data_IF_179222381641
#
_entry.id   IF_179222381641
#
_cell.length_a   1.000
_cell.length_b   1.000
_cell.length_c   1.000
_cell.angle_alpha   90.00
_cell.angle_beta   90.00
_cell.angle_gamma   90.00
#
_symmetry.space_group_name_H-M   'P 1'
#
loop_
_entity.id
_entity.type
_entity.pdbx_description
1 polymer ?
#
# COMPACT_ATOMS: atom_id res chain seq x y z
N UNK A 1 -0.44 5.28 31.63
CA UNK A 1 -1.02 4.30 31.25
C UNK A 1 -2.25 4.65 29.96
N UNK A 2 -2.68 5.28 29.41
CA UNK A 2 -3.59 5.23 28.59
C UNK A 2 -2.25 5.40 26.73
N UNK A 3 -1.40 6.04 27.21
CA UNK A 3 -0.31 6.60 26.10
C UNK A 3 0.10 5.14 25.66
N UNK A 4 0.53 4.38 27.22
CA UNK A 4 1.29 3.24 26.73
C UNK A 4 0.28 1.72 26.62
N UNK A 5 -0.70 2.02 26.05
CA UNK A 5 -2.04 1.16 25.42
C UNK A 5 -2.07 1.83 24.01
N UNK A 6 -2.09 3.15 23.86
CA UNK A 6 -2.19 3.54 22.39
C UNK A 6 -0.35 2.83 21.40
N UNK A 7 0.33 2.97 22.04
CA UNK A 7 1.42 2.52 21.84
C UNK A 7 1.94 0.76 21.80
N UNK A 8 0.70 0.50 22.17
CA UNK A 8 0.48 -1.02 21.79
C UNK A 8 -0.76 -1.34 21.02
N UNK A 9 -1.16 0.01 20.05
CA UNK A 9 -2.01 0.02 18.93
C UNK A 9 -3.30 -0.36 19.26
N UNK A 10 -3.86 0.34 20.25
CA UNK A 10 -4.82 0.05 20.91
C UNK A 10 -5.87 2.33 20.45
N UNK A 11 -6.98 1.83 19.56
CA UNK A 11 -7.59 3.04 19.41
C UNK A 11 -8.31 4.14 20.48
N UNK A 12 -8.31 5.21 20.72
CA UNK A 12 -8.81 5.82 21.93
C UNK A 12 -10.09 5.67 22.21
N UNK A 13 -11.36 5.32 20.95
CA UNK A 13 -12.82 4.49 21.53
C UNK A 13 -12.45 3.13 22.07
N UNK A 14 -11.49 2.38 21.84
CA UNK A 14 -11.39 1.39 22.36
C UNK A 14 -11.01 1.35 24.07
N UNK A 15 -9.80 2.60 23.92
CA UNK A 15 -8.93 2.25 25.39
C UNK A 15 -10.66 3.38 26.26
N UNK A 16 -11.24 3.87 25.82
CA UNK A 16 -12.28 4.22 26.55
C UNK A 16 -13.18 3.43 27.12
N UNK A 17 -13.43 2.14 26.01
CA UNK A 17 -14.51 1.52 26.11
C UNK A 17 -13.56 0.11 27.26
N UNK A 18 -12.72 -0.07 27.80
CA UNK A 18 -11.63 -0.67 28.68
C UNK A 18 -12.42 -0.77 30.49
N UNK A 19 -12.62 -2.00 30.64
CA UNK A 19 -12.96 -2.10 32.05
C UNK A 19 -11.72 -2.79 32.68
N UNK A 20 -11.55 -3.20 34.16
CA UNK A 20 -10.57 -3.48 34.86
C UNK A 20 -10.68 -4.99 34.44
N UNK A 21 -11.60 -5.50 34.31
CA UNK A 21 -12.19 -6.94 33.92
C UNK A 21 -11.42 -7.18 32.63
N UNK A 22 -11.17 -6.51 31.73
CA UNK A 22 -10.66 -6.89 30.61
C UNK A 22 -9.04 -7.48 30.96
N UNK A 23 -8.30 -7.24 31.63
CA UNK A 23 -6.58 -6.82 32.05
C UNK A 23 -6.63 -8.25 32.91
N UNK A 24 -5.85 -9.85 32.44
CA UNK A 24 -5.75 -10.74 32.94
C UNK A 24 -4.07 -10.58 33.06
N UNK A 25 -3.97 -9.99 34.29
CA UNK A 25 -2.51 -9.98 34.59
C UNK A 25 -1.20 -11.39 34.74
N UNK A 26 -2.25 -12.24 34.92
CA UNK A 26 -1.51 -13.81 35.07
C UNK A 26 -0.73 -13.86 33.63
N UNK A 27 -1.88 -14.03 32.80
CA UNK A 27 -1.58 -14.06 31.21
C UNK A 27 -0.80 -13.05 30.52
N UNK A 28 -0.74 -11.81 31.18
CA UNK A 28 -0.13 -11.06 30.62
C UNK A 28 -0.83 -10.30 29.55
N UNK A 29 -2.07 -10.42 29.28
CA UNK A 29 -2.94 -9.67 28.16
C UNK A 29 -4.33 -8.85 28.63
N UNK A 30 -4.48 -7.92 27.73
CA UNK A 30 -5.67 -7.11 27.67
C UNK A 30 -6.69 -7.39 26.69
N UNK A 31 -7.92 -7.87 26.66
CA UNK A 31 -9.00 -7.83 26.02
C UNK A 31 -9.97 -7.26 25.32
N UNK A 32 -9.29 -6.62 23.74
CA UNK A 32 -10.70 -5.62 23.60
C UNK A 32 -11.81 -6.10 22.76
N UNK A 33 -12.65 -5.60 23.54
CA UNK A 33 -14.25 -5.99 23.12
C UNK A 33 -15.06 -5.15 22.96
N UNK A 34 -15.12 -3.55 23.43
CA UNK A 34 -15.92 -2.65 23.08
C UNK A 34 -14.95 -1.49 22.87
N UNK A 35 -16.02 -0.61 22.22
CA UNK A 35 -15.39 0.69 22.11
C UNK A 35 -16.66 1.91 22.64
N UNK A 36 -16.00 2.76 23.21
CA UNK A 36 -16.81 4.38 23.29
C UNK A 36 -16.76 5.33 22.08
N UNK A 37 -17.89 4.89 21.57
CA UNK A 37 -18.34 5.98 20.23
C UNK A 37 -19.34 7.34 20.71
N UNK A 38 -18.75 8.35 20.11
CA UNK A 38 -19.59 9.14 20.21
C UNK A 38 -20.96 9.36 19.78
N UNK A 39 -21.90 9.46 20.29
CA UNK A 39 -24.01 10.08 19.74
C UNK A 39 -23.66 11.31 19.41
N UNK A 40 -24.16 11.69 18.16
CA UNK A 40 -24.60 12.72 17.79
C UNK A 40 -26.14 12.86 16.61
N UNK A 41 -26.63 13.94 17.57
CA UNK A 41 -28.27 14.57 16.44
C UNK A 41 -26.86 14.96 15.26
N UNK A 42 -27.79 14.77 13.85
CA UNK A 42 -27.68 15.70 13.04
C UNK A 42 -28.97 16.37 12.18
N UNK A 43 -29.06 17.57 12.37
CA UNK A 43 -30.24 18.35 12.08
C UNK A 43 -29.86 18.84 10.47
N UNK A 44 -30.76 18.53 9.86
CA UNK A 44 -30.84 19.10 8.56
C UNK A 44 -31.68 19.92 8.21
N UNK A 45 -31.24 20.98 8.62
CA UNK A 45 -31.86 22.42 8.33
C UNK A 45 -31.08 23.02 7.38
N UNK A 46 -31.95 22.57 5.80
CA UNK A 46 -31.95 23.16 4.48
C UNK A 46 -30.36 22.75 4.38
N UNK A 47 -29.40 23.48 3.32
CA UNK A 47 -28.08 23.31 3.15
C UNK A 47 -26.82 23.45 3.81
N UNK A 48 -27.69 23.20 5.33
CA UNK A 48 -26.18 23.29 6.52
C UNK A 48 -26.77 22.43 7.55
N UNK A 49 -25.55 21.20 7.32
CA UNK A 49 -25.68 20.31 8.21
C UNK A 49 -25.09 20.63 9.49
N UNK A 50 -26.05 20.33 10.78
CA UNK A 50 -25.79 20.99 12.38
C UNK A 50 -25.69 19.23 12.47
N UNK A 51 -24.44 19.41 13.48
CA UNK A 51 -24.10 18.09 14.07
C UNK A 51 -24.03 18.44 15.60
N UNK A 52 -24.92 18.01 16.75
CA UNK A 52 -24.96 18.43 17.74
C UNK A 52 -24.28 17.38 18.68
N UNK A 53 -23.67 17.34 19.51
CA UNK A 53 -23.20 15.78 20.61
C UNK A 53 -24.33 15.92 21.47
N UNK A 54 -25.11 14.36 21.51
CA UNK A 54 -25.73 14.14 22.39
C UNK A 54 -25.27 13.05 23.47
N UNK A 55 -24.25 12.47 23.21
CA UNK A 55 -23.82 11.92 24.26
C UNK A 55 -22.53 11.09 24.14
N UNK A 56 -22.09 9.85 24.83
CA UNK A 56 -21.46 8.86 24.01
C UNK A 56 -22.07 7.46 24.53
N UNK A 57 -21.92 6.57 23.61
CA UNK A 57 -22.64 4.98 23.89
C UNK A 57 -21.07 4.01 23.70
N UNK A 58 -21.31 3.09 24.61
CA UNK A 58 -20.30 1.84 24.50
C UNK A 58 -21.18 0.80 23.78
N UNK A 59 -20.29 0.93 22.34
CA UNK A 59 -20.75 -0.57 21.61
C UNK A 59 -20.34 -1.60 21.82
N UNK A 60 -20.46 -2.54 21.42
CA UNK A 60 -19.48 -4.01 21.27
C UNK A 60 -18.45 -3.40 19.88
N UNK A 61 -17.73 -4.25 19.87
CA UNK A 61 -16.75 -3.91 18.54
C UNK A 61 -17.63 -4.90 17.46
N UNK A 62 -17.80 -3.94 16.13
CA UNK A 62 -18.77 -4.08 15.26
C UNK A 62 -18.68 -5.96 14.22
N UNK A 63 -17.75 -6.66 14.36
CA UNK A 63 -16.97 -7.66 14.16
C UNK A 63 -16.54 -8.35 14.69
N UNK A 64 -16.38 -9.82 14.61
CA UNK A 64 -15.79 -10.83 15.60
C UNK A 64 -14.31 -10.73 15.44
N UNK A 65 -14.02 -10.51 14.35
CA UNK A 65 -12.80 -9.88 13.76
C UNK A 65 -11.91 -8.59 14.49
N UNK A 66 -12.33 -8.08 15.40
CA UNK A 66 -12.51 -7.15 15.51
C UNK A 66 -11.97 -7.25 17.49
N UNK A 67 -12.47 -8.24 18.29
CA UNK A 67 -12.30 -8.46 19.05
C UNK A 67 -10.64 -8.99 19.03
N UNK A 68 -10.16 -8.98 19.89
CA UNK A 68 -8.93 -9.23 20.24
C UNK A 68 -7.82 -9.41 21.46
N UNK A 69 -7.23 -10.16 21.65
CA UNK A 69 -6.37 -10.63 23.28
C UNK A 69 -4.91 -9.82 22.82
N UNK A 70 -4.75 -8.96 23.32
CA UNK A 70 -3.62 -7.76 23.22
C UNK A 70 -2.33 -8.38 24.34
N UNK A 71 -1.04 -9.07 24.47
CA UNK A 71 0.08 -8.96 24.95
C UNK A 71 1.24 -7.80 25.45
N UNK A 72 0.60 -7.86 26.62
CA UNK A 72 0.98 -6.67 27.33
C UNK A 72 2.19 -6.31 28.07
N UNK A 73 3.04 -5.33 28.22
CA UNK A 73 3.91 -5.23 29.07
C UNK A 73 3.90 -5.04 30.60
N UNK A 74 4.20 -5.61 31.72
CA UNK A 74 3.88 -5.51 33.09
C UNK A 74 3.73 -4.53 33.70
N UNK A 75 4.11 -3.43 33.28
CA UNK A 75 3.56 -1.90 33.78
C UNK A 75 2.39 -1.56 33.68
N UNK A 76 1.62 -2.01 32.41
CA UNK A 76 0.49 -1.69 32.14
C UNK A 76 -0.94 -2.16 33.38
N UNK A 77 -0.13 -2.99 33.89
CA UNK A 77 -0.95 -4.18 35.28
C UNK A 77 -1.19 -2.99 36.15
N UNK A 78 0.30 -2.53 36.24
CA UNK A 78 0.38 -1.71 37.56
C UNK A 78 -0.26 -0.36 37.34
N UNK A 79 0.17 -0.10 35.93
CA UNK A 79 -0.71 1.25 36.15
C UNK A 79 -2.65 1.09 36.46
N UNK A 80 -2.43 0.21 35.61
CA UNK A 80 -3.90 -0.45 36.17
C UNK A 80 -4.70 0.05 37.17
N UNK A 81 -3.81 -0.86 38.55
CA UNK A 81 -4.21 -0.82 39.44
C UNK A 81 -3.97 0.44 39.84
N UNK A 82 -3.12 1.09 39.80
CA UNK A 82 -3.07 2.37 40.33
C UNK A 82 -4.26 3.48 39.74
N UNK A 83 -4.47 3.04 38.86
CA UNK A 83 -5.89 3.81 38.27
C UNK A 83 -6.93 3.73 38.85
N UNK A 84 -7.33 1.77 39.34
CA UNK A 84 -8.00 1.87 40.67
C UNK A 84 -8.55 2.11 41.49
N UNK A 85 -7.40 2.22 41.96
CA UNK A 85 -7.06 2.82 43.35
C UNK A 85 -7.70 4.31 43.69
N UNK A 86 -6.83 5.40 42.59
CA UNK A 86 -7.74 6.28 42.27
C UNK A 86 -8.46 6.55 41.90
N UNK A 87 -9.40 6.15 41.39
CA UNK A 87 -10.80 6.08 41.17
C UNK A 87 -11.83 5.89 42.21
N UNK A 88 -11.35 4.87 43.07
CA UNK A 88 -12.02 4.48 44.13
C UNK A 88 -11.96 5.76 45.24
N UNK A 89 -10.79 5.98 45.32
CA UNK A 89 -10.41 7.12 46.48
C UNK A 89 -11.19 8.56 45.70
N UNK A 90 -11.20 8.76 44.78
CA UNK A 90 -12.00 9.90 44.05
C UNK A 90 -13.44 9.73 44.29
N UNK A 91 -13.94 8.75 43.81
CA UNK A 91 -15.34 8.35 44.59
C UNK A 91 -15.99 8.81 45.88
N UNK A 92 -14.51 8.19 46.82
CA UNK A 92 -14.88 8.43 47.79
C UNK A 92 -15.12 9.91 48.13
N UNK A 93 -14.05 10.82 48.16
CA UNK A 93 -13.70 12.20 48.46
C UNK A 93 -14.75 12.68 47.89
N UNK A 94 -15.31 12.52 46.76
CA UNK A 94 -16.75 13.54 46.01
C UNK A 94 -17.84 12.91 46.84
N UNK A 95 -17.81 12.03 47.26
CA UNK A 95 -19.60 11.67 48.51
C UNK A 95 -19.20 12.24 49.42
N UNK A 96 -18.11 12.18 49.63
CA UNK A 96 -17.81 12.83 51.41
C UNK A 96 -17.93 14.34 51.25
N UNK A 97 -17.66 15.44 50.02
CA UNK A 97 -17.90 16.27 49.54
C UNK A 97 -19.08 16.98 49.30
N UNK A 98 -20.14 15.52 49.54
CA UNK A 98 -21.54 15.85 48.31
C UNK A 98 -21.80 16.33 47.51
N UNK A 99 -20.77 15.92 46.14
CA UNK A 99 -20.51 16.23 45.17
C UNK A 99 -21.05 15.13 44.31
N UNK A 100 -21.47 15.39 43.18
CA UNK A 100 -22.39 14.11 42.17
C UNK A 100 -21.00 13.24 41.84
N UNK A 101 -21.57 12.08 41.65
CA UNK A 101 -20.96 10.87 41.02
C UNK A 101 -21.97 10.59 40.40
N UNK A 102 -21.69 10.18 39.35
CA UNK A 102 -22.45 9.24 38.41
C UNK A 102 -21.58 7.75 38.56
N UNK A 103 -22.79 6.46 39.06
CA UNK A 103 -21.93 4.98 38.72
C UNK A 103 -22.27 4.30 37.13
N UNK A 104 -22.85 5.34 36.19
CA UNK A 104 -22.98 4.32 35.36
C UNK A 104 -21.60 3.19 34.19
N UNK A 105 -20.87 4.18 34.78
CA UNK A 105 -19.67 3.53 34.29
C UNK A 105 -18.76 3.00 35.38
N UNK A 106 -19.41 2.55 36.22
CA UNK A 106 -18.20 2.05 37.52
C UNK A 106 -17.49 0.85 36.68
N UNK A 107 -16.32 0.38 37.38
CA UNK A 107 -15.31 -0.55 36.55
C UNK A 107 -15.11 0.03 35.31
N UNK A 108 -14.91 0.91 34.77
CA UNK A 108 -14.48 1.47 33.15
C UNK A 108 -13.09 2.06 33.96
N UNK A 109 -12.10 2.02 32.95
CA UNK A 109 -10.88 2.94 33.30
C UNK A 109 -10.53 4.14 32.94
N UNK A 110 -11.49 4.68 32.12
CA UNK A 110 -11.22 6.20 31.40
C UNK A 110 -12.08 6.99 31.83
N UNK A 111 -12.44 6.88 33.37
CA UNK A 111 -13.12 8.02 34.05
C UNK A 111 -12.63 9.23 34.20
N UNK A 112 -13.83 10.20 34.20
CA UNK A 112 -13.50 11.75 34.39
C UNK A 112 -13.64 12.14 36.11
N UNK A 113 -13.81 13.41 36.73
CA UNK A 113 -13.88 13.76 37.69
C UNK A 113 -15.72 13.76 38.32
N UNK A 114 -16.51 12.93 37.50
CA UNK A 114 -17.76 13.14 38.07
C UNK A 114 -18.64 11.82 37.70
N UNK A 115 -17.24 10.50 37.51
CA UNK A 115 -18.29 9.46 37.11
C UNK A 115 -18.10 9.50 35.23
N UNK A 116 -18.25 10.05 34.59
CA UNK A 116 -18.59 10.12 33.36
C UNK A 116 -17.12 9.48 32.75
N UNK A 117 -17.88 9.09 31.70
CA UNK A 117 -16.40 8.58 29.87
C UNK A 117 -15.71 9.53 29.61
N UNK A 118 -14.26 9.89 29.96
CA UNK A 118 -13.74 10.99 29.32
C UNK A 118 -13.80 10.84 28.03
N UNK A 119 -13.87 12.45 27.69
CA UNK A 119 -14.03 12.99 26.25
C UNK A 119 -12.69 12.81 25.28
N UNK A 120 -12.67 12.41 24.03
CA UNK A 120 -11.33 12.64 23.32
C UNK A 120 -10.54 13.87 23.41
N UNK A 121 -11.28 15.30 23.57
CA UNK A 121 -10.62 16.49 23.65
C UNK A 121 -9.73 16.52 24.81
N UNK A 122 -10.21 15.87 25.99
CA UNK A 122 -9.36 15.97 26.85
C UNK A 122 -8.02 15.31 26.64
N UNK A 123 -7.82 14.26 26.12
CA UNK A 123 -6.47 13.42 25.66
C UNK A 123 -5.81 13.98 24.77
N UNK A 124 -6.50 14.66 23.92
CA UNK A 124 -5.29 15.82 22.67
C UNK A 124 -4.74 16.42 23.92
N UNK A 125 -5.83 17.43 24.45
CA UNK A 125 -5.06 18.48 25.20
C UNK A 125 -4.45 18.44 26.05
N UNK A 126 -3.94 16.88 27.09
CA UNK A 126 -3.11 16.24 27.86
C UNK A 126 -1.76 15.93 27.39
N UNK A 127 -2.04 15.21 25.67
CA UNK A 127 -1.04 14.82 25.02
C UNK A 127 -0.10 16.21 24.41
N UNK A 128 -0.86 16.60 24.01
CA UNK A 128 -0.52 18.51 23.76
C UNK A 128 0.05 19.07 24.21
N UNK A 129 0.06 19.24 25.77
CA UNK A 129 0.72 19.70 26.58
C UNK A 129 2.18 18.94 27.14
N UNK A 130 2.49 17.43 27.20
CA UNK A 130 2.99 16.45 27.35
C UNK A 130 4.30 16.83 26.58
N UNK A 131 3.40 17.03 25.27
CA UNK A 131 4.93 17.37 23.96
C UNK A 131 5.15 18.46 24.25
N UNK A 132 4.72 20.05 24.42
CA UNK A 132 5.17 20.92 25.11
C UNK A 132 6.20 21.16 25.89
N UNK A 133 5.67 20.59 26.89
CA UNK A 133 6.70 20.38 28.50
C UNK A 133 7.89 19.46 28.01
N UNK A 134 7.68 18.56 27.21
CA UNK A 134 8.90 17.64 26.87
C UNK A 134 9.72 18.47 25.80
N UNK A 135 9.67 19.37 25.07
CA UNK A 135 10.13 20.41 23.63
C UNK A 135 9.77 19.56 22.61
N UNK A 136 9.41 18.55 22.55
CA UNK A 136 8.80 17.39 21.55
C UNK A 136 8.07 17.69 20.04
N UNK A 137 7.70 17.12 18.93
CA UNK A 137 6.70 17.39 18.25
C UNK A 137 5.37 17.29 18.60
N UNK A 138 4.69 18.25 18.62
CA UNK A 138 2.83 17.85 19.10
C UNK A 138 2.46 16.48 17.77
N UNK A 139 2.59 15.41 19.17
CA UNK A 139 1.63 14.35 18.21
C UNK A 139 -0.15 14.31 18.75
N UNK A 140 -0.96 13.91 17.94
CA UNK A 140 -2.40 13.50 17.67
C UNK A 140 -2.28 11.86 18.43
N UNK A 141 -3.33 11.46 19.53
CA UNK A 141 -3.50 10.48 19.84
C UNK A 141 -3.70 9.09 18.43
N UNK A 142 -3.74 9.60 17.21
CA UNK A 142 -3.65 9.08 15.83
C UNK A 142 -2.85 8.67 15.67
N UNK A 143 -1.59 9.86 15.90
CA UNK A 143 -0.14 9.40 15.46
C UNK A 143 0.26 8.70 16.49
N UNK A 144 0.31 8.59 17.26
CA UNK A 144 0.75 7.49 18.41
C UNK A 144 0.54 6.14 18.14
N UNK A 145 -0.64 5.49 17.40
CA UNK A 145 -1.04 4.57 16.69
C UNK A 145 -0.01 4.11 15.28
N UNK A 146 -0.41 5.32 14.95
CA UNK A 146 0.81 5.61 13.68
C UNK A 146 2.16 5.00 14.13
N UNK A 147 2.50 5.67 14.88
CA UNK A 147 4.38 5.46 15.33
C UNK A 147 4.16 3.56 15.80
N UNK A 148 2.85 3.24 16.30
CA UNK A 148 3.36 1.94 16.87
C UNK A 148 3.16 1.05 15.72
N UNK A 149 1.99 1.49 15.11
CA UNK A 149 2.50 0.02 13.12
C UNK A 149 3.84 0.46 12.25
N UNK A 150 4.37 1.45 12.93
CA UNK A 150 5.63 1.92 11.91
C UNK A 150 6.35 1.06 12.51
N UNK A 151 7.04 1.23 13.81
CA UNK A 151 7.76 0.42 15.32
C UNK A 151 7.86 -0.95 14.73
N UNK A 152 6.22 -1.17 14.47
CA UNK A 152 6.34 -2.81 14.80
C UNK A 152 6.53 -3.23 13.16
N UNK A 153 6.13 -2.87 11.81
CA UNK A 153 6.45 -2.78 10.67
C UNK A 153 8.27 -2.87 10.73
N UNK A 154 8.95 -1.49 10.94
CA UNK A 154 10.33 -1.75 11.19
C UNK A 154 11.26 -3.00 11.58
N UNK A 155 10.27 -2.79 12.61
CA UNK A 155 10.93 -4.32 13.63
C UNK A 155 10.94 -5.31 12.63
N UNK A 156 9.79 -5.97 12.28
CA UNK A 156 9.53 -7.29 11.81
C UNK A 156 10.17 -7.26 10.18
N UNK A 157 10.42 -5.92 9.54
CA UNK A 157 11.53 -6.08 8.26
C UNK A 157 12.84 -6.09 8.10
N UNK A 158 13.00 -5.84 9.64
CA UNK A 158 14.84 -5.63 9.24
C UNK A 158 15.47 -7.21 9.43
N UNK A 159 15.04 -7.71 8.88
CA UNK A 159 15.75 -9.28 8.52
C UNK A 159 14.91 -10.21 7.48
N UNK A 160 13.91 -9.68 7.17
CA UNK A 160 12.88 -10.10 6.27
C UNK A 160 12.63 -9.97 4.66
N UNK A 161 12.75 -10.89 4.11
CA UNK A 161 12.27 -10.53 2.30
C UNK A 161 11.15 -10.38 1.91
N UNK A 162 9.96 -10.43 3.18
CA UNK A 162 8.46 -10.26 3.23
C UNK A 162 8.18 -9.39 3.59
N UNK A 163 8.20 -7.93 3.70
CA UNK A 163 7.61 -6.91 4.32
C UNK A 163 5.62 -6.76 4.42
N UNK A 164 5.35 -7.31 2.82
CA UNK A 164 3.87 -7.87 2.70
C UNK A 164 3.20 -8.71 4.21
N UNK A 165 4.02 -9.53 4.39
CA UNK A 165 3.24 -10.54 5.72
C UNK A 165 3.29 -10.17 6.62
N UNK A 166 4.61 -9.27 6.96
CA UNK A 166 4.23 -8.02 8.12
C UNK A 166 3.56 -7.29 7.94
N UNK A 167 2.96 -6.06 7.11
CA UNK A 167 1.99 -5.55 7.30
C UNK A 167 0.52 -5.98 7.32
N UNK A 168 0.28 -7.62 7.06
CA UNK A 168 -0.68 -8.06 7.26
C UNK A 168 -1.29 -8.33 8.95
N UNK A 169 0.01 -8.98 9.45
CA UNK A 169 0.24 -9.42 10.75
C UNK A 169 0.10 -7.72 11.59
N UNK A 170 1.04 -6.93 10.96
CA UNK A 170 0.52 -5.22 11.66
C UNK A 170 -0.89 -5.40 11.84
N UNK A 171 -1.60 -4.99 10.74
CA UNK A 171 -2.88 -4.33 10.00
C UNK A 171 -4.08 -5.85 10.80
N UNK A 172 -3.94 -6.84 11.53
CA UNK A 172 -4.45 -7.81 12.76
C UNK A 172 -4.25 -7.43 13.72
N UNK A 173 -3.20 -7.48 14.30
CA UNK A 173 -2.49 -7.15 15.43
C UNK A 173 -3.37 -5.66 16.34
N UNK A 174 -3.35 -4.79 14.82
CA UNK A 174 -4.23 -3.34 15.38
C UNK A 174 -5.57 -3.12 14.96
N UNK A 175 -6.44 -4.44 14.90
CA UNK A 175 -7.24 -4.66 14.00
C UNK A 175 -8.20 -4.00 13.53
N UNK A 176 -7.16 -3.05 11.71
CA UNK A 176 -8.14 -2.85 11.12
C UNK A 176 -8.68 -3.18 10.40
N UNK A 177 -9.87 -3.37 9.78
CA UNK A 177 -11.06 -3.71 9.04
C UNK A 177 -10.81 -3.42 7.53
N UNK A 178 -9.91 -2.00 7.44
CA UNK A 178 -8.95 -1.97 6.50
C UNK A 178 -7.58 -1.50 6.77
N UNK A 179 -6.96 -2.24 5.99
CA UNK A 179 -5.49 -2.56 5.49
C UNK A 179 -4.85 -1.17 5.19
N UNK A 180 -5.83 -0.04 4.32
CA UNK A 180 -5.19 0.78 4.19
C UNK A 180 -4.84 2.00 4.99
N UNK A 181 -5.06 2.00 5.96
CA UNK A 181 -4.16 2.81 7.05
C UNK A 181 -3.25 1.98 7.45
N UNK A 182 -3.10 0.84 6.94
CA UNK A 182 -1.49 0.41 7.87
C UNK A 182 -0.44 0.00 6.36
N UNK A 183 -1.23 0.50 5.46
CA UNK A 183 -0.34 0.46 3.99
C UNK A 183 0.23 1.58 3.86
N UNK A 184 -0.07 2.58 4.25
CA UNK A 184 0.03 4.17 4.32
C UNK A 184 1.41 4.24 5.70
N UNK A 185 1.22 3.74 5.92
CA UNK A 185 2.88 3.13 7.15
C UNK A 185 3.95 2.61 5.89
N UNK A 186 3.20 1.50 5.77
CA UNK A 186 4.36 0.79 4.81
C UNK A 186 4.69 2.00 3.43
N UNK A 187 4.32 2.60 3.14
CA UNK A 187 4.41 3.86 1.82
C UNK A 187 5.63 4.48 2.31
N UNK A 188 5.05 4.92 3.89
CA UNK A 188 6.00 6.15 4.49
C UNK A 188 7.44 5.20 4.41
N UNK A 189 7.43 4.21 5.05
CA UNK A 189 8.40 3.20 4.75
C UNK A 189 9.67 3.00 4.24
N UNK A 190 8.75 2.55 2.99
CA UNK A 190 9.48 2.65 1.54
C UNK A 190 9.67 3.80 0.98
N UNK A 191 9.51 5.47 1.63
CA UNK A 191 10.23 6.49 1.27
C UNK A 191 11.36 6.53 1.27
N UNK A 192 11.97 6.08 2.86
CA UNK A 192 13.25 6.14 3.64
C UNK A 192 14.15 5.07 2.89
N UNK A 193 13.50 4.03 2.24
CA UNK A 193 15.17 3.40 2.02
C UNK A 193 14.84 3.16 0.19
N UNK A 194 14.42 3.57 -0.74
CA UNK A 194 14.26 4.19 -2.07
C UNK A 194 15.93 4.13 -2.26
N UNK A 195 16.59 3.38 -2.99
CA UNK A 195 17.62 3.38 -4.19
C UNK A 195 17.74 3.09 -5.45
N UNK A 196 16.93 4.13 -5.88
CA UNK A 196 16.70 3.58 -7.31
C UNK A 196 17.30 5.09 -8.27
N UNK A 197 18.18 5.22 -8.14
CA UNK A 197 18.93 6.77 -8.85
C UNK A 197 18.98 6.64 -10.75
N UNK A 198 18.46 5.60 -11.06
CA UNK A 198 18.84 5.59 -12.82
C UNK A 198 17.24 6.25 -12.87
N UNK A 199 16.32 5.74 -12.64
CA UNK A 199 14.88 5.94 -13.40
C UNK A 199 14.12 7.46 -12.62
N UNK A 200 14.84 7.81 -11.87
CA UNK A 200 14.43 9.05 -10.86
C UNK A 200 14.63 9.99 -12.22
N UNK A 201 16.02 10.50 -12.78
CA UNK A 201 16.27 11.31 -13.70
C UNK A 201 15.07 12.20 -14.30
N UNK A 202 14.39 11.36 -15.04
CA UNK A 202 13.41 11.71 -16.04
C UNK A 202 14.08 12.04 -17.70
N UNK A 203 13.08 13.12 -18.39
CA UNK A 203 13.47 13.11 -19.29
C UNK A 203 15.24 13.48 -19.95
N UNK A 204 15.52 12.73 -20.68
CA UNK A 204 16.36 14.05 -21.45
C UNK A 204 16.39 15.15 -21.86
N UNK A 205 17.17 16.23 -21.49
CA UNK A 205 16.27 17.79 -21.78
C UNK A 205 17.69 18.40 -22.50
N UNK A 206 19.26 18.07 -22.43
CA UNK A 206 20.65 18.73 -22.96
C UNK A 206 21.43 17.47 -23.61
N UNK A 207 21.72 17.44 -24.37
CA UNK A 207 23.07 16.15 -24.81
C UNK A 207 23.87 17.22 -24.97
N UNK A 208 25.36 16.99 -24.62
CA UNK A 208 26.73 17.57 -25.23
C UNK A 208 27.44 16.24 -26.00
N UNK A 209 27.91 16.68 -26.92
CA UNK A 209 29.27 15.61 -27.63
C UNK A 209 30.73 16.45 -27.62
N UNK A 210 31.40 15.56 -27.78
CA UNK A 210 32.56 16.08 -28.20
C UNK A 210 32.75 16.41 -29.55
N UNK A 211 33.48 18.02 -29.82
CA UNK A 211 33.57 17.96 -31.48
C UNK A 211 34.26 17.22 -32.53
N UNK A 212 35.45 16.51 -31.95
CA UNK A 212 35.92 15.72 -32.58
C UNK A 212 36.09 13.86 -32.35
N UNK A 213 35.43 13.55 -32.99
CA UNK A 213 35.46 11.40 -32.52
C UNK A 213 37.06 11.18 -31.99
N UNK A 214 37.30 10.74 -30.86
CA UNK A 214 38.28 10.35 -30.26
C UNK A 214 38.75 9.16 -30.39
N UNK A 215 39.86 8.59 -30.38
CA UNK A 215 40.30 7.24 -30.41
C UNK A 215 40.05 6.60 -28.94
N UNK A 216 40.61 5.25 -28.89
CA UNK A 216 40.10 4.87 -27.52
C UNK A 216 41.04 2.87 -27.65
N UNK A 217 42.44 3.29 -27.81
CA UNK A 217 43.02 1.77 -27.89
C UNK A 217 43.12 1.30 -29.81
N UNK A 218 43.34 2.19 -30.34
CA UNK A 218 43.71 2.35 -31.75
C UNK A 218 41.95 1.97 -32.55
N UNK A 219 41.31 1.98 -31.71
CA UNK A 219 39.63 2.25 -32.11
C UNK A 219 38.95 3.45 -31.89
N UNK A 220 38.12 3.75 -32.94
CA UNK A 220 37.10 5.22 -32.57
C UNK A 220 36.36 4.97 -31.87
N UNK A 221 36.04 6.18 -30.98
CA UNK A 221 34.96 5.99 -29.73
C UNK A 221 34.13 7.57 -29.73
N UNK A 222 32.56 6.94 -29.58
CA UNK A 222 32.07 8.63 -29.41
C UNK A 222 32.14 8.79 -27.92
N UNK A 223 32.37 9.90 -27.30
CA UNK A 223 31.71 10.72 -26.20
C UNK A 223 30.96 11.76 -26.37
N UNK A 224 30.25 12.13 -25.29
CA UNK A 224 29.18 12.90 -25.11
C UNK A 224 28.43 12.60 -23.77
N UNK A 225 27.62 13.63 -23.39
CA UNK A 225 27.37 13.70 -22.00
C UNK A 225 25.82 13.71 -21.97
N UNK A 226 25.13 13.10 -20.75
CA UNK A 226 23.10 13.80 -21.21
C UNK A 226 23.11 14.07 -19.94
N UNK A 227 22.07 14.99 -20.13
CA UNK A 227 21.51 16.34 -19.17
C UNK A 227 19.72 15.63 -19.26
N UNK A 228 19.51 15.45 -17.95
CA UNK A 228 18.38 15.10 -17.43
C UNK A 228 17.32 16.08 -16.43
N UNK A 229 16.29 15.55 -16.58
CA UNK A 229 15.48 17.46 -16.09
C UNK A 229 15.47 17.20 -14.60
N UNK A 230 16.05 16.53 -13.63
CA UNK A 230 16.19 16.70 -12.66
C UNK A 230 17.86 17.20 -12.23
N UNK A 231 18.59 17.73 -13.38
CA UNK A 231 19.58 18.09 -13.73
C UNK A 231 20.75 17.34 -13.44
N UNK A 232 20.81 15.83 -13.07
CA UNK A 232 21.54 15.27 -13.54
C UNK A 232 22.47 14.75 -14.90
N UNK A 233 23.83 14.89 -14.66
CA UNK A 233 24.33 14.25 -16.15
C UNK A 233 25.08 12.76 -16.01
N UNK A 234 24.86 12.04 -16.81
CA UNK A 234 25.26 10.84 -17.70
C UNK A 234 26.41 11.35 -18.69
N UNK A 235 27.72 10.88 -17.80
CA UNK A 235 28.15 10.52 -19.11
C UNK A 235 28.55 9.25 -20.19
N UNK A 236 28.66 9.11 -21.28
CA UNK A 236 28.47 8.33 -22.34
C UNK A 236 29.58 8.06 -23.41
N UNK A 237 29.80 6.75 -23.00
CA UNK A 237 30.94 6.42 -24.32
C UNK A 237 30.30 5.28 -25.19
N UNK A 238 30.57 5.52 -26.72
CA UNK A 238 29.93 4.07 -27.37
C UNK A 238 31.07 3.71 -28.58
N UNK A 239 31.11 2.15 -28.83
CA UNK A 239 31.65 1.74 -29.38
C UNK A 239 33.27 1.69 -29.22
N UNK A 240 33.40 0.77 -30.76
CA UNK A 240 35.21 1.10 -30.71
C UNK A 240 34.91 0.57 -32.36
N UNK A 241 34.70 1.64 -33.05
CA UNK A 241 34.39 1.70 -34.42
C UNK A 241 36.40 1.36 -35.48
N UNK A 242 36.13 0.84 -36.35
CA UNK A 242 37.54 0.44 -37.29
C UNK A 242 38.05 2.02 -38.01
N UNK A 243 36.78 2.50 -38.33
CA UNK A 243 36.71 3.86 -39.19
C UNK A 243 36.19 5.55 -38.52
N UNK A 244 36.84 6.16 -38.89
CA UNK A 244 36.33 7.43 -38.36
C UNK A 244 34.67 7.81 -39.06
N UNK A 245 34.84 7.46 -40.07
CA UNK A 245 33.31 7.23 -41.18
C UNK A 245 32.35 6.80 -40.03
N UNK A 246 32.43 5.78 -39.51
CA UNK A 246 31.49 4.37 -39.22
C UNK A 246 31.20 5.48 -37.83
N UNK A 247 32.09 5.49 -37.06
CA UNK A 247 31.88 6.29 -35.95
C UNK A 247 31.07 7.87 -35.80
N UNK A 248 31.22 8.34 -36.76
CA UNK A 248 30.49 9.72 -37.00
C UNK A 248 29.26 9.68 -37.81
N UNK A 249 28.94 8.22 -38.26
CA UNK A 249 27.39 8.15 -39.35
C UNK A 249 26.98 7.93 -37.81
N UNK A 250 27.37 6.75 -37.18
CA UNK A 250 26.54 6.58 -35.68
C UNK A 250 26.60 7.45 -34.62
N UNK A 251 27.45 8.60 -34.55
CA UNK A 251 27.05 10.04 -33.84
C UNK A 251 26.20 10.53 -34.16
N UNK A 252 25.84 10.72 -35.85
CA UNK A 252 24.63 11.22 -36.60
C UNK A 252 23.14 10.84 -35.61
N UNK A 253 23.03 9.50 -36.13
CA UNK A 253 22.30 8.49 -35.78
C UNK A 253 21.62 8.61 -34.26
N UNK A 254 22.84 8.85 -33.75
CA UNK A 254 22.47 9.46 -32.05
C UNK A 254 21.63 10.38 -31.87
N UNK A 255 22.22 11.49 -32.39
CA UNK A 255 22.09 12.88 -32.38
C UNK A 255 20.65 12.49 -32.75
N UNK A 256 20.26 12.28 -34.09
CA UNK A 256 18.69 11.94 -34.60
C UNK A 256 17.49 11.40 -33.55
N UNK A 257 17.95 10.17 -32.70
CA UNK A 257 17.33 9.47 -31.63
C UNK A 257 17.30 10.70 -30.62
N UNK A 258 18.45 11.13 -30.17
CA UNK A 258 18.21 12.27 -29.33
C UNK A 258 16.86 13.58 -29.35
N UNK A 259 17.11 14.08 -30.65
CA UNK A 259 16.00 14.92 -31.22
C UNK A 259 14.68 14.21 -31.35
N UNK A 260 14.63 13.15 -31.67
CA UNK A 260 13.33 12.42 -31.70
C UNK A 260 12.78 11.65 -30.22
N UNK A 261 13.62 11.89 -29.25
CA UNK A 261 13.59 11.27 -27.70
C UNK A 261 13.34 9.78 -28.34
N UNK A 262 14.30 9.32 -28.87
CA UNK A 262 14.14 7.85 -28.98
C UNK A 262 15.66 7.04 -28.51
N UNK A 263 16.23 7.82 -28.09
CA UNK A 263 17.67 7.61 -27.28
C UNK A 263 17.67 6.85 -25.97
N UNK A 264 17.89 5.33 -25.51
CA UNK A 264 17.00 5.21 -24.97
C UNK A 264 18.87 4.82 -24.08
N UNK A 265 19.27 6.11 -22.46
CA UNK A 265 20.56 6.37 -22.43
C UNK A 265 20.66 5.19 -21.19
N UNK A 266 19.86 4.93 -20.22
CA UNK A 266 20.46 3.57 -19.47
C UNK A 266 19.22 2.09 -19.92
N UNK A 267 19.93 0.90 -19.81
CA UNK A 267 19.45 -0.26 -19.86
C UNK A 267 19.15 -0.80 -18.91
N UNK A 268 17.72 -0.74 -18.26
CA UNK A 268 17.06 -1.16 -17.37
C UNK A 268 16.60 -2.92 -16.61
N UNK A 269 17.19 -3.20 -16.23
CA UNK A 269 16.69 -4.77 -15.68
C UNK A 269 15.17 -4.42 -14.97
N UNK A 270 14.26 -5.56 -15.69
CA UNK A 270 13.01 -5.78 -15.56
C UNK A 270 12.37 -5.80 -14.01
N UNK A 271 13.52 -6.62 -13.26
CA UNK A 271 13.00 -6.21 -11.79
C UNK A 271 13.34 -5.18 -11.24
N UNK A 272 14.36 -4.28 -11.51
CA UNK A 272 14.58 -3.13 -11.07
C UNK A 272 13.63 -1.74 -11.49
N UNK A 273 13.24 -2.10 -13.33
CA UNK A 273 11.82 -1.60 -13.36
C UNK A 273 10.28 -1.51 -12.64
N UNK A 274 10.14 -2.90 -12.16
CA UNK A 274 9.02 -3.27 -11.91
C UNK A 274 9.01 -2.31 -10.42
N UNK A 275 10.15 -3.20 -9.35
CA UNK A 275 10.52 -2.45 -8.58
C UNK A 275 9.38 -0.93 -8.71
N UNK A 276 10.66 -0.59 -8.34
CA UNK A 276 10.24 1.27 -8.57
C UNK A 276 8.73 2.03 -9.21
N UNK A 277 8.36 1.35 -10.59
CA UNK A 277 7.60 1.91 -10.88
C UNK A 277 6.06 1.03 -9.74
N UNK A 278 5.85 0.25 -9.86
CA UNK A 278 5.14 -0.13 -8.40
C UNK A 278 5.30 0.40 -7.09
N UNK A 279 6.55 0.87 -6.47
CA UNK A 279 6.52 1.36 -5.36
C UNK A 279 6.90 3.20 -5.68
N UNK A 280 7.67 3.11 -6.50
CA UNK A 280 7.61 4.85 -6.55
C UNK A 280 6.31 5.20 -7.52
N UNK A 281 5.82 4.90 -8.68
CA UNK A 281 5.01 5.69 -8.89
C UNK A 281 3.61 5.28 -9.08
N UNK A 282 3.37 3.65 -8.68
CA UNK A 282 1.87 3.80 -8.64
C UNK A 282 1.50 4.24 -7.59
N UNK A 283 2.46 3.37 -6.58
CA UNK A 283 2.59 3.58 -4.79
C UNK A 283 1.99 5.23 -4.63
N UNK A 284 3.44 5.48 -4.65
CA UNK A 284 3.67 7.27 -3.98
C UNK A 284 3.09 8.13 -5.02
N UNK A 285 3.45 8.13 -6.73
CA UNK A 285 2.72 9.13 -6.87
C UNK A 285 0.92 8.91 -7.64
N UNK A 286 0.85 7.77 -8.08
CA UNK A 286 -0.53 7.37 -8.20
C UNK A 286 -1.48 6.77 -6.81
N UNK A 287 -1.03 6.64 -5.95
CA UNK A 287 -1.34 6.47 -4.35
C UNK A 287 -2.50 5.33 -4.95
N UNK A 288 -2.56 4.17 -5.32
CA UNK A 288 -3.43 3.08 -5.08
C UNK A 288 -3.66 2.86 -3.70
N UNK A 289 -4.68 1.79 -4.05
CA UNK A 289 -5.45 0.99 -2.25
C UNK A 289 -4.58 0.14 -2.36
N UNK A 290 -4.16 -0.66 -1.39
CA UNK A 290 -3.41 -1.82 -0.75
C UNK A 290 -3.96 -3.18 -1.67
N UNK A 291 -5.38 -3.12 -2.05
CA UNK A 291 -5.83 -4.36 -2.96
C UNK A 291 -5.37 -4.29 -4.28
N UNK A 292 -5.36 -3.16 -4.77
CA UNK A 292 -4.44 -3.15 -6.06
C UNK A 292 -3.28 -3.05 -6.14
N UNK A 293 -2.21 -2.64 -5.07
CA UNK A 293 -0.78 -2.86 -4.87
C UNK A 293 -0.40 -4.80 -4.38
N UNK A 294 -1.40 -5.14 -4.06
CA UNK A 294 -0.91 -6.79 -3.73
C UNK A 294 -1.37 -7.53 -5.10
N UNK A 295 -2.53 -6.67 -5.68
CA UNK A 295 -2.70 -7.53 -6.99
C UNK A 295 -1.86 -7.92 -7.75
N UNK A 296 -1.13 -6.19 -8.17
CA UNK A 296 -0.38 -5.89 -9.25
C UNK A 296 1.15 -6.55 -8.84
N UNK A 297 1.62 -6.21 -7.80
CA UNK A 297 2.98 -7.14 -6.77
C UNK A 297 2.70 -8.51 -7.70
N UNK A 298 1.76 -9.08 -7.11
CA UNK A 298 1.67 -11.17 -7.05
C UNK A 298 1.73 -11.20 -8.82
N UNK A 299 1.18 -10.09 -9.74
CA UNK A 299 0.89 -10.41 -11.21
C UNK A 299 2.69 -9.65 -11.65
N UNK A 300 2.90 -9.30 -10.76
CA UNK A 300 5.01 -8.97 -11.17
C UNK A 300 5.49 -10.32 -10.71
N UNK A 301 5.68 -10.34 -9.46
CA UNK A 301 6.48 -11.46 -8.94
C UNK A 301 5.84 -12.86 -9.52
N UNK A 302 4.91 -13.30 -9.86
CA UNK A 302 4.49 -14.97 -9.82
C UNK A 302 4.43 -14.88 -10.74
N UNK A 303 4.10 -14.30 -12.08
CA UNK A 303 3.97 -14.59 -13.87
C UNK A 303 4.99 -13.59 -14.73
N UNK A 304 5.24 -12.52 -14.06
CA UNK A 304 6.19 -11.46 -14.78
C UNK A 304 7.62 -11.41 -15.00
N UNK A 305 8.12 -11.36 -13.58
CA UNK A 305 9.62 -11.61 -13.67
C UNK A 305 10.01 -12.91 -13.71
N UNK A 306 9.71 -13.83 -13.56
CA UNK A 306 9.80 -15.71 -13.95
C UNK A 306 9.99 -15.74 -15.21
N UNK A 307 9.87 -15.15 -16.18
CA UNK A 307 9.61 -14.90 -17.39
C UNK A 307 11.19 -14.00 -17.70
N UNK A 308 10.80 -12.77 -17.47
CA UNK A 308 11.86 -11.56 -18.02
C UNK A 308 12.78 -11.19 -16.85
N UNK A 309 13.02 -11.83 -15.92
CA UNK A 309 14.06 -11.66 -15.16
C UNK A 309 15.24 -11.38 -15.60
N UNK A 310 16.17 -10.94 -15.33
CA UNK A 310 17.58 -10.71 -15.80
C UNK A 310 17.55 -10.08 -17.11
N UNK A 311 16.61 -9.77 -17.63
CA UNK A 311 16.25 -8.77 -19.22
C UNK A 311 15.95 -7.70 -18.44
N UNK A 312 16.23 -6.44 -19.35
CA UNK A 312 16.31 -5.19 -19.65
C UNK A 312 15.05 -5.00 -20.73
N UNK A 313 14.65 -4.16 -19.90
CA UNK A 313 13.12 -3.58 -20.20
C UNK A 313 13.04 -3.50 -21.96
N UNK A 314 13.77 -3.02 -22.04
CA UNK A 314 14.08 -2.63 -24.10
C UNK A 314 13.83 -3.73 -24.99
N UNK A 315 14.43 -4.65 -24.44
CA UNK A 315 14.28 -6.27 -25.31
C UNK A 315 13.50 -6.89 -24.82
N UNK A 316 12.22 -6.06 -24.06
CA UNK A 316 11.36 -7.12 -23.68
C UNK A 316 10.24 -7.38 -25.01
N UNK A 317 9.58 -8.17 -25.65
CA UNK A 317 9.01 -8.00 -26.73
C UNK A 317 7.10 -9.00 -26.64
N UNK A 318 6.68 -8.46 -27.76
CA UNK A 318 5.34 -9.27 -27.77
C UNK A 318 5.21 -10.69 -27.67
N UNK A 319 6.05 -11.13 -27.85
CA UNK A 319 6.09 -12.96 -27.59
C UNK A 319 6.20 -13.08 -26.21
N UNK A 320 6.64 -12.53 -25.54
CA UNK A 320 7.21 -12.67 -23.99
C UNK A 320 6.03 -12.31 -23.04
N UNK A 321 5.00 -11.05 -23.52
CA UNK A 321 4.44 -10.50 -22.76
C UNK A 321 3.10 -11.63 -22.82
N UNK A 322 2.85 -12.09 -23.94
CA UNK A 322 1.89 -13.32 -24.66
C UNK A 322 2.59 -14.36 -23.91
N UNK A 323 3.00 -15.09 -23.56
CA UNK A 323 3.63 -16.24 -22.56
C UNK A 323 3.56 -15.57 -21.44
N UNK A 324 3.82 -14.81 -20.83
CA UNK A 324 2.74 -14.42 -19.26
C UNK A 324 1.71 -14.19 -19.37
N UNK A 325 1.02 -13.51 -20.48
CA UNK A 325 -0.53 -13.77 -20.43
C UNK A 325 -1.14 -15.30 -20.69
N UNK A 326 -0.44 -15.96 -21.38
CA UNK A 326 -0.81 -17.31 -21.42
C UNK A 326 -0.71 -18.44 -20.42
N UNK A 327 0.35 -18.05 -19.18
CA UNK A 327 0.22 -18.74 -18.11
C UNK A 327 -0.40 -18.49 -16.74
N UNK A 328 -1.26 -17.62 -16.73
CA UNK A 328 -2.39 -17.10 -16.11
C UNK A 328 -4.04 -17.68 -16.92
N UNK A 329 -4.48 -17.67 -15.55
CA UNK A 329 -6.02 -17.74 -15.11
C UNK A 329 -6.95 -16.68 -16.04
N UNK A 330 -8.02 -16.92 -16.16
CA UNK A 330 -8.85 -16.07 -16.87
C UNK A 330 -9.18 -14.56 -16.16
N UNK A 331 -9.42 -15.25 -14.46
CA UNK A 331 -9.11 -14.00 -13.70
C UNK A 331 -8.63 -13.18 -13.71
N UNK A 332 -7.24 -13.45 -13.78
CA UNK A 332 -6.33 -12.82 -13.34
C UNK A 332 -5.72 -11.94 -14.88
N UNK A 333 -6.17 -11.97 -15.87
CA UNK A 333 -6.01 -11.70 -17.40
C UNK A 333 -6.53 -9.86 -17.04
N UNK A 334 -7.72 -9.46 -16.49
CA UNK A 334 -7.81 -7.63 -16.46
C UNK A 334 -7.23 -7.42 -15.68
N UNK A 335 -6.59 -7.52 -14.61
CA UNK A 335 -5.52 -6.64 -13.91
C UNK A 335 -4.76 -7.07 -14.59
N UNK A 336 -3.86 -8.17 -15.33
CA UNK A 336 -2.60 -8.07 -16.09
C UNK A 336 -2.53 -7.09 -16.95
N UNK A 337 -3.76 -6.64 -17.81
CA UNK A 337 -3.63 -5.80 -18.37
C UNK A 337 -3.26 -4.89 -18.10
N UNK A 338 -4.31 -4.19 -17.07
CA UNK A 338 -3.94 -2.97 -16.42
C UNK A 338 -2.63 -3.18 -15.75
N UNK A 339 -1.70 -3.75 -15.09
CA UNK A 339 -0.11 -3.90 -15.28
C UNK A 339 0.49 -3.35 -16.33
N UNK A 340 0.75 -4.11 -17.47
CA UNK A 340 0.98 -4.23 -18.33
C UNK A 340 0.94 -2.91 -19.45
N UNK A 341 -0.81 -2.63 -19.30
CA UNK A 341 -0.82 -1.37 -19.91
C UNK A 341 -0.47 0.03 -19.53
N UNK A 342 -0.25 0.00 -18.31
CA UNK A 342 0.60 1.42 -16.92
C UNK A 342 1.40 0.98 -17.34
N UNK A 343 2.24 0.01 -17.12
CA UNK A 343 4.30 -0.44 -16.59
C UNK A 343 4.47 0.30 -18.16
N UNK A 344 4.20 -0.68 -19.14
CA UNK A 344 4.72 -0.07 -20.40
C UNK A 344 4.36 0.95 -21.09
N UNK A 345 3.30 1.70 -21.00
CA UNK A 345 3.27 3.27 -21.17
C UNK A 345 4.08 4.22 -20.43
N UNK A 346 4.27 4.05 -18.99
CA UNK A 346 5.22 4.40 -18.39
C UNK A 346 7.25 4.42 -18.81
N UNK A 347 7.20 2.88 -19.31
CA UNK A 347 8.40 3.02 -19.56
C UNK A 347 8.68 3.76 -20.94
N UNK A 348 7.81 3.58 -22.15
CA UNK A 348 7.74 4.56 -22.60
C UNK A 348 7.69 5.88 -23.15
N UNK A 349 6.56 6.59 -22.28
CA UNK A 349 6.81 7.89 -21.51
C UNK A 349 8.21 8.61 -21.32
N UNK A 350 9.33 7.58 -20.66
CA UNK A 350 10.29 7.59 -19.98
C UNK A 350 11.52 7.03 -20.74
N UNK A 351 11.40 7.27 -21.64
CA UNK A 351 12.22 6.26 -23.13
C UNK A 351 13.08 5.17 -22.00
N UNK A 352 12.61 4.26 -21.58
CA UNK A 352 13.06 3.38 -21.31
C UNK A 352 13.13 2.21 -22.12
N UNK A 353 11.86 2.36 -23.19
CA UNK A 353 11.35 1.61 -24.52
C UNK A 353 11.08 2.32 -25.52
N UNK A 354 11.68 2.09 -26.81
CA UNK A 354 11.19 2.56 -27.74
C UNK A 354 9.48 2.55 -28.35
N UNK A 355 9.38 1.36 -28.23
CA UNK A 355 7.97 0.68 -29.17
C UNK A 355 7.23 0.45 -27.50
N UNK A 356 5.88 0.43 -27.32
CA UNK A 356 5.59 0.10 -26.37
C UNK A 356 4.24 -1.91 -26.98
N UNK A 357 5.04 -3.03 -26.33
CA UNK A 357 4.95 -4.02 -27.33
C UNK A 357 3.70 -4.51 -26.07
N UNK A 358 2.65 -4.02 -24.78
CA UNK A 358 2.11 -4.54 -24.55
C UNK A 358 0.80 -4.64 -25.22
N UNK A 359 0.90 -3.21 -26.04
CA UNK A 359 -0.74 -2.85 -26.68
C UNK A 359 -0.75 -3.65 -27.11
N UNK A 360 0.05 -4.30 -28.38
CA UNK A 360 -0.35 -5.29 -29.40
C UNK A 360 -0.59 -6.74 -28.61
N UNK A 361 0.33 -7.02 -27.37
CA UNK A 361 -0.13 -8.22 -26.71
C UNK A 361 -1.05 -8.53 -25.97
N UNK A 362 -1.73 -7.38 -25.66
CA UNK A 362 -3.12 -7.45 -24.92
C UNK A 362 -4.47 -7.45 -25.70
N UNK A 363 -4.35 -6.86 -27.00
CA UNK A 363 -5.17 -6.49 -28.04
C UNK A 363 -5.55 -8.49 -28.46
N UNK A 364 -4.51 -9.26 -29.13
CA UNK A 364 -3.97 -10.34 -29.05
C UNK A 364 -4.67 -11.36 -28.39
N UNK A 365 -4.24 -11.40 -27.24
CA UNK A 365 -4.77 -11.98 -26.29
C UNK A 365 -6.07 -11.88 -25.88
N UNK A 366 -7.05 -10.77 -25.82
CA UNK A 366 -8.05 -10.21 -25.48
C UNK A 366 -9.12 -11.56 -26.97
N UNK A 367 -8.68 -11.44 -28.39
CA UNK A 367 -9.34 -12.04 -29.11
C UNK A 367 -9.44 -13.70 -29.14
N UNK A 368 -8.17 -13.89 -28.65
CA UNK A 368 -8.06 -15.11 -28.17
C UNK A 368 -8.77 -15.95 -27.36
N UNK A 369 -8.93 -15.08 -26.18
CA UNK A 369 -10.17 -15.56 -25.11
C UNK A 369 -11.57 -15.22 -25.28
N UNK A 370 -11.87 -14.33 -25.99
CA UNK A 370 -13.12 -14.09 -27.33
C UNK A 370 -13.66 -15.12 -27.47
N UNK A 371 -12.73 -15.62 -28.62
CA UNK A 371 -13.24 -16.47 -29.64
C UNK A 371 -13.57 -17.52 -28.70
N UNK A 372 -12.49 -18.20 -28.10
CA UNK A 372 -12.14 -19.44 -26.94
C UNK A 372 -13.52 -19.51 -26.60
N UNK A 373 -14.06 -18.53 -25.79
CA UNK A 373 -15.30 -17.85 -25.13
C UNK A 373 -16.73 -18.13 -26.04
N UNK A 374 -16.62 -17.92 -27.29
CA UNK A 374 -17.81 -18.11 -28.30
C UNK A 374 -17.30 -19.62 -29.07
N UNK A 375 -16.35 -20.42 -28.62
CA UNK A 375 -16.52 -21.70 -29.45
C UNK A 375 -17.06 -22.68 -28.38
N UNK A 376 -16.64 -22.33 -26.90
CA UNK A 376 -17.64 -22.60 -25.72
C UNK A 376 -19.26 -23.08 -25.45
N UNK A 377 -19.15 -21.29 -25.94
CA UNK A 377 -20.91 -21.08 -26.13
C UNK A 377 -21.39 -22.07 -27.51
N UNK A 378 -20.84 -21.65 -28.77
CA UNK A 378 -21.70 -23.01 -29.67
C UNK A 378 -21.45 -24.33 -29.34
N UNK A 379 -20.01 -25.01 -28.60
CA UNK A 379 -20.06 -26.13 -28.25
C UNK A 379 -21.47 -26.46 -27.49
N UNK A 380 -21.53 -25.40 -26.61
CA UNK A 380 -23.26 -25.98 -25.64
C UNK A 380 -23.92 -25.90 -26.17
N UNK A 381 -24.43 -25.06 -26.99
CA UNK A 381 -25.58 -24.89 -27.38
C UNK A 381 -25.75 -26.21 -28.46
N UNK A 382 -24.78 -26.85 -29.28
CA UNK A 382 -24.64 -28.27 -29.78
C UNK A 382 -25.20 -29.38 -29.06
N UNK A 383 -24.78 -29.26 -27.90
CA UNK A 383 -24.96 -30.91 -26.52
C UNK A 383 -26.52 -30.99 -26.03
N UNK A 384 -27.14 -30.13 -26.14
CA UNK A 384 -28.58 -30.03 -25.50
C UNK A 384 -29.34 -30.79 -26.33
N UNK A 385 -30.16 -31.99 -25.30
CA UNK A 385 -30.75 -33.34 -25.27
C UNK A 385 -31.92 -32.99 -26.45
N UNK A 386 -31.87 -33.54 -27.51
CA UNK A 386 -32.35 -33.75 -28.77
C UNK A 386 -33.82 -34.16 -28.85
N UNK A 387 -34.62 -33.31 -28.35
CA UNK A 387 -36.51 -34.51 -28.04
C UNK A 387 -36.99 -34.92 -29.38
N UNK A 388 -35.85 -36.04 -29.71
CA UNK A 388 -36.84 -37.26 -30.71
C UNK A 388 -38.06 -37.59 -29.98
N UNK A 389 -39.47 -36.67 -30.45
CA UNK A 389 -41.08 -37.40 -30.14
C UNK A 389 -40.74 -38.38 -30.30
N UNK A 390 -41.23 -39.28 -29.68
CA UNK A 390 -41.74 -40.71 -29.74
C UNK A 390 -42.84 -40.16 -29.64
N UNK A 391 -43.77 -40.82 -30.57
CA UNK A 391 -45.57 -40.71 -30.42
C UNK A 391 -45.40 -42.30 -30.34
N UNK A 392 -45.74 -42.48 -28.89
CA UNK A 392 -46.04 -44.08 -28.74
C UNK A 392 -47.76 -43.84 -28.99
N UNK A 393 -47.58 -44.98 -29.85
CA UNK A 393 -49.50 -45.48 -30.60
C UNK A 393 -49.47 -46.47 -29.41
N UNK A 394 -50.59 -46.24 -29.11
CA UNK A 394 -51.69 -46.63 -27.94
C UNK A 394 -52.36 -48.17 -28.81
N UNK A 395 -51.95 -49.43 -28.29
CA UNK A 395 -52.43 -50.48 -28.92
C UNK A 395 -53.34 -51.37 -27.43
N UNK A 396 -54.49 -51.36 -27.34
CA UNK A 396 -54.76 -52.42 -26.09
C UNK A 396 -54.90 -53.59 -26.39
N UNK A 397 -54.10 -54.63 -25.75
CA UNK A 397 -55.20 -55.39 -24.89
C UNK A 397 -54.74 -56.02 -23.45
#
# INVERSE_FOLDING_TARGET
MVYCLMLHGLRYGEIRGLCFTDFNKQERTVTVRRQAVRLSDVDYAGKKIRVSRTGIEIKATKTEESDRVLRMLEIIFSLAEERRDWLELRKETRKKNKKEWSDEYDGYICIADRGEIKSDATLNAALKRICADAGIPIVTTHNLRHIAATMMFEYGTRNQDHPEEILLHVSEYLGHANIGTTFDVYTAYMEAESRIDIIARGPIVEWKFRDSITSDHGKYVIRFSLTFSDGTVLPKQIGSFETQRDAQDKKNEIIGQLARKEYIASQILAENFYDYWLNEHMVKVRKIKYGTFVCYRNIIQNYILPIIKGRTMDVVTNDDLLKILDSMTPGLLSPAYGVFGSSFKYAKKHVLINKNPATSAISIKRKQVSKKEANERAAAAKGGPSRRRQKGRMQAR
#
